data_IF_794327885178
#
_entry.id   IF_794327885178
#
_cell.length_a   1.000
_cell.length_b   1.000
_cell.length_c   1.000
_cell.angle_alpha   90.00
_cell.angle_beta   90.00
_cell.angle_gamma   90.00
#
_symmetry.space_group_name_H-M   'P 1'
#
loop_
_entity.id
_entity.type
_entity.pdbx_description
1 polymer ?
#
# COMPACT_ATOMS: atom_id res chain seq x y z
N UNK A 1 4.07 -1.31 11.97
CA UNK A 1 4.20 -0.36 10.53
C UNK A 1 4.10 -2.50 9.72
N UNK A 2 3.12 -2.20 8.91
CA UNK A 2 3.16 -4.00 8.09
C UNK A 2 2.91 -3.33 6.89
N UNK A 3 4.06 -4.17 5.37
CA UNK A 3 3.95 -3.74 3.77
C UNK A 3 3.53 -5.07 3.66
N UNK A 4 2.35 -4.65 2.42
CA UNK A 4 1.44 -5.73 1.94
C UNK A 4 2.95 -5.40 0.34
N UNK A 5 2.93 -6.63 -0.59
CA UNK A 5 3.86 -6.60 -1.93
C UNK A 5 2.56 -6.79 -2.70
N UNK A 6 2.42 -6.27 -4.16
CA UNK A 6 1.86 -6.24 -4.64
C UNK A 6 2.36 -7.11 -6.10
N UNK A 7 2.44 -8.06 -6.14
CA UNK A 7 4.04 -8.42 -7.58
C UNK A 7 3.02 -9.22 -8.78
N UNK A 8 3.53 -9.64 -9.54
CA UNK A 8 3.43 -10.35 -10.82
C UNK A 8 2.94 -11.64 -10.43
N UNK A 9 3.35 -12.26 -9.57
CA UNK A 9 3.31 -13.60 -8.87
C UNK A 9 2.01 -13.59 -7.64
N UNK A 10 1.89 -12.32 -6.88
CA UNK A 10 1.04 -12.46 -6.04
C UNK A 10 1.00 -11.94 -5.01
N UNK A 11 0.31 -11.41 -4.09
CA UNK A 11 0.41 -10.37 -2.81
C UNK A 11 0.83 -11.75 -1.40
N UNK A 12 1.93 -10.34 -1.33
CA UNK A 12 3.21 -10.76 -0.10
C UNK A 12 2.71 -10.26 1.38
N UNK A 13 2.79 -10.73 2.25
CA UNK A 13 2.08 -9.79 3.19
C UNK A 13 0.88 -9.61 3.57
N UNK A 14 -0.39 -9.85 2.53
CA UNK A 14 -1.49 -9.66 2.93
C UNK A 14 -1.95 -8.38 3.85
N UNK A 15 -2.36 -7.40 3.66
CA UNK A 15 -2.67 -6.87 5.18
C UNK A 15 -4.64 -7.27 5.13
N UNK A 16 -4.90 -7.80 6.51
CA UNK A 16 -5.86 -7.87 6.70
C UNK A 16 -6.74 -6.91 6.96
N UNK A 17 -8.11 -7.21 6.89
CA UNK A 17 -9.01 -5.84 7.24
C UNK A 17 -8.79 -4.89 8.97
N UNK A 18 -8.27 -6.30 9.86
CA UNK A 18 -7.93 -5.56 10.99
C UNK A 18 -6.53 -5.08 11.02
N UNK A 19 -5.43 -5.29 10.23
CA UNK A 19 -4.26 -4.47 10.23
C UNK A 19 -4.75 -2.93 9.38
N UNK A 20 -5.88 -2.74 8.33
CA UNK A 20 -6.39 -1.72 7.54
C UNK A 20 -7.27 -1.41 9.22
N UNK A 21 -8.04 -1.42 9.88
CA UNK A 21 -8.61 -0.89 11.20
C UNK A 21 -7.60 0.00 11.62
N UNK A 22 -7.09 -0.52 12.15
CA UNK A 22 -5.79 -0.50 12.94
C UNK A 22 -5.09 1.02 12.38
N UNK A 23 -4.94 0.63 10.89
CA UNK A 23 -3.96 1.77 11.03
C UNK A 23 -4.39 2.91 10.45
N UNK A 24 -3.41 4.03 11.41
CA UNK A 24 -4.05 5.38 10.87
C UNK A 24 -3.76 5.81 9.95
N UNK A 25 -2.84 5.78 8.53
CA UNK A 25 -2.40 6.05 7.51
C UNK A 25 -1.86 4.65 6.64
N UNK A 26 -2.15 5.22 5.66
CA UNK A 26 -2.19 3.91 4.31
C UNK A 26 -1.26 4.45 3.17
N UNK A 27 0.21 3.96 2.91
CA UNK A 27 1.21 4.32 1.73
C UNK A 27 0.90 3.64 0.55
N UNK A 28 0.77 4.22 -0.49
CA UNK A 28 0.47 3.81 -1.58
C UNK A 28 1.80 3.73 -2.49
N UNK A 29 2.68 2.92 -2.71
CA UNK A 29 4.00 3.12 -3.48
C UNK A 29 3.95 2.94 -4.69
N UNK A 30 2.84 2.72 -5.50
CA UNK A 30 2.97 2.05 -6.80
C UNK A 30 2.16 3.20 -8.10
N UNK A 31 2.76 3.40 -9.49
CA UNK A 31 1.58 3.70 -10.42
C UNK A 31 0.70 2.66 -11.06
N UNK A 32 1.33 1.23 -10.91
CA UNK A 32 -0.06 0.93 -11.44
C UNK A 32 -0.83 0.58 -10.43
N UNK A 33 -2.37 0.31 -10.81
CA UNK A 33 -3.19 0.06 -10.43
C UNK A 33 -3.15 -1.20 -8.42
N UNK A 34 -3.36 -0.62 -7.47
CA UNK A 34 -3.41 -1.63 -6.65
C UNK A 34 -4.94 -2.21 -6.02
N UNK A 35 -4.76 -3.71 -6.43
CA UNK A 35 -5.84 -4.62 -6.03
C UNK A 35 -6.72 -4.50 -4.55
N UNK A 36 -7.83 -4.25 -4.77
CA UNK A 36 -8.28 -4.13 -3.37
C UNK A 36 -8.43 -2.88 -2.76
N UNK A 37 -8.06 -1.55 -3.65
CA UNK A 37 -7.82 -0.19 -3.19
C UNK A 37 -9.16 0.20 -1.89
N UNK A 38 -10.39 0.16 -2.24
CA UNK A 38 -11.47 0.12 -1.71
C UNK A 38 -11.04 -0.24 -0.33
N UNK A 39 -10.78 -1.40 0.32
CA UNK A 39 -10.39 -1.40 1.84
C UNK A 39 -9.64 -0.25 2.88
N UNK A 40 -9.39 0.18 1.59
CA UNK A 40 -8.42 1.40 2.02
C UNK A 40 -9.34 2.89 1.95
N UNK A 41 -10.24 2.77 1.32
CA UNK A 41 -11.45 4.02 1.21
C UNK A 41 -11.56 5.00 2.28
N UNK A 42 -11.71 4.27 3.55
CA UNK A 42 -12.12 4.99 4.65
C UNK A 42 -10.42 5.86 5.76
N UNK A 43 -9.46 4.69 5.06
CA UNK A 43 -7.90 6.00 5.62
C UNK A 43 -7.51 7.21 4.77
N UNK A 44 -6.63 7.76 5.33
CA UNK A 44 -6.32 8.62 4.84
C UNK A 44 -5.16 8.00 4.03
N UNK A 45 -5.04 8.11 2.67
CA UNK A 45 -4.12 7.58 1.53
C UNK A 45 -3.12 8.22 1.01
N UNK A 46 -2.13 8.12 1.22
CA UNK A 46 -0.99 9.03 0.67
C UNK A 46 -0.44 7.92 -0.55
N UNK A 47 -0.39 8.38 -1.68
CA UNK A 47 0.01 7.97 -2.62
C UNK A 47 1.55 8.56 -2.87
N UNK A 48 2.25 7.90 -2.76
CA UNK A 48 4.15 8.07 -3.05
C UNK A 48 4.57 7.11 -4.38
N UNK A 49 5.15 8.35 -5.43
CA UNK A 49 5.32 8.05 -6.36
C UNK A 49 6.63 6.71 -6.37
N UNK A 50 7.19 5.80 -6.74
CA UNK A 50 8.61 4.81 -6.22
C UNK A 50 9.61 5.72 -6.72
N UNK A 51 9.40 6.73 -7.89
CA UNK A 51 10.49 7.27 -7.97
C UNK A 51 10.44 8.85 -7.26
N UNK A 52 9.92 8.94 -6.49
CA UNK A 52 10.37 9.71 -5.28
C UNK A 52 10.73 9.17 -4.21
N UNK A 53 10.33 7.26 -3.99
CA UNK A 53 10.88 6.95 -2.97
C UNK A 53 12.14 6.43 -3.35
N UNK A 54 12.79 6.51 -4.37
CA UNK A 54 14.23 5.60 -4.34
C UNK A 54 14.68 6.62 -5.12
N UNK A 55 15.16 7.41 -3.88
CA UNK A 55 15.84 8.64 -4.04
C UNK A 55 17.81 7.78 -3.88
N UNK A 56 18.50 7.49 -5.65
CA UNK A 56 19.49 6.59 -5.51
C UNK A 56 20.46 8.06 -5.62
N UNK A 57 21.27 8.61 -4.88
CA UNK A 57 22.31 9.32 -5.30
C UNK A 57 23.69 8.64 -5.31
#
# INVERSE_FOLDING_TARGET
MKVETQGSIGLENELTAEDVASADMVILTKDIGIKFEERFASKTIVRVNISDAVKTR
#
